data_IF_847775489502
#
_entry.id   IF_847775489502
#
_cell.length_a   1.000
_cell.length_b   1.000
_cell.length_c   1.000
_cell.angle_alpha   90.00
_cell.angle_beta   90.00
_cell.angle_gamma   90.00
#
_symmetry.space_group_name_H-M   'P 1'
#
loop_
_entity.id
_entity.type
_entity.pdbx_description
1 polymer ?
#
# COMPACT_ATOMS: atom_id res chain seq x y z
N UNK A 1 16.38 18.76 -20.48
CA UNK A 1 15.99 17.62 -21.30
C UNK A 1 14.59 17.85 -21.43
N UNK A 2 14.28 16.81 -22.68
CA UNK A 2 13.06 16.18 -22.25
C UNK A 2 12.54 15.22 -21.13
N UNK A 3 11.16 15.72 -21.03
CA UNK A 3 10.64 14.58 -19.65
C UNK A 3 10.67 13.18 -20.09
N UNK A 4 11.59 12.35 -19.04
CA UNK A 4 11.50 10.80 -19.49
C UNK A 4 10.94 10.07 -18.42
N UNK A 5 9.91 9.24 -18.96
CA UNK A 5 9.49 8.15 -18.18
C UNK A 5 10.49 7.14 -17.91
N UNK A 6 10.62 6.75 -16.75
CA UNK A 6 11.29 5.79 -16.08
C UNK A 6 10.73 4.72 -15.33
N UNK A 7 10.89 3.32 -15.51
CA UNK A 7 10.07 2.54 -15.21
C UNK A 7 10.79 1.47 -14.31
N UNK A 8 10.26 1.62 -12.76
CA UNK A 8 10.89 0.77 -11.70
C UNK A 8 10.25 -0.54 -11.38
N UNK A 9 10.98 -1.18 -11.69
CA UNK A 9 10.65 -3.13 -11.84
C UNK A 9 10.98 -3.36 -10.34
N UNK A 10 9.76 -3.26 -9.50
CA UNK A 10 10.03 -3.54 -8.34
C UNK A 10 9.24 -4.83 -8.12
N UNK A 11 10.06 -6.08 -8.59
CA UNK A 11 9.46 -7.60 -8.90
C UNK A 11 10.87 -8.08 -7.64
N UNK A 12 10.23 -9.06 -6.92
CA UNK A 12 11.53 -10.30 -6.35
C UNK A 12 11.57 -11.37 -7.46
N UNK A 13 11.05 -11.61 -8.47
CA UNK A 13 11.45 -12.61 -9.62
C UNK A 13 11.33 -11.52 -11.21
N UNK A 14 12.43 -12.48 -11.77
CA UNK A 14 12.65 -11.65 -12.59
C UNK A 14 11.65 -12.10 -13.90
N UNK A 15 10.95 -13.33 -14.42
CA UNK A 15 10.37 -13.24 -15.31
C UNK A 15 8.82 -12.23 -15.63
N UNK A 16 8.39 -12.02 -14.06
CA UNK A 16 7.94 -11.08 -14.06
C UNK A 16 8.41 -9.78 -14.59
N UNK A 17 9.81 -9.29 -14.16
CA UNK A 17 10.16 -7.66 -14.32
C UNK A 17 10.31 -7.66 -15.53
N UNK A 18 10.50 -8.79 -16.24
CA UNK A 18 10.97 -8.70 -18.05
C UNK A 18 9.30 -8.77 -18.91
N UNK A 19 8.56 -9.19 -18.15
CA UNK A 19 7.69 -8.66 -18.89
C UNK A 19 7.02 -7.79 -18.48
N UNK A 20 6.78 -7.10 -17.16
CA UNK A 20 6.35 -5.51 -16.81
C UNK A 20 7.14 -5.03 -18.08
N UNK A 21 8.50 -4.98 -18.23
CA UNK A 21 9.12 -3.91 -18.62
C UNK A 21 8.95 -4.17 -20.11
N UNK A 22 8.91 -5.49 -21.05
CA UNK A 22 8.14 -5.75 -22.19
C UNK A 22 6.66 -4.61 -22.75
N UNK A 23 5.79 -5.01 -21.35
CA UNK A 23 4.34 -3.95 -21.89
C UNK A 23 5.07 -2.61 -21.13
N UNK A 24 5.85 -1.75 -20.31
CA UNK A 24 5.72 -0.77 -20.41
C UNK A 24 6.54 -0.02 -20.95
N UNK A 25 7.79 -0.67 -22.04
CA UNK A 25 8.11 0.04 -23.40
C UNK A 25 6.94 0.07 -24.48
N UNK A 26 6.48 -0.75 -24.44
CA UNK A 26 4.76 -0.89 -25.90
C UNK A 26 4.38 0.47 -24.82
N UNK A 27 3.94 0.86 -23.96
CA UNK A 27 3.24 2.07 -23.20
C UNK A 27 4.32 3.23 -23.42
N UNK A 28 5.54 3.33 -24.17
CA UNK A 28 6.26 4.98 -23.72
C UNK A 28 6.90 4.64 -23.01
N UNK A 29 7.75 3.95 -21.91
CA UNK A 29 8.74 4.00 -20.94
C UNK A 29 10.04 4.18 -22.00
N UNK A 30 10.49 5.34 -21.52
CA UNK A 30 11.45 5.03 -22.48
C UNK A 30 12.65 5.05 -21.55
N UNK A 31 13.39 4.70 -20.25
CA UNK A 31 14.06 4.26 -19.11
C UNK A 31 13.30 2.90 -18.63
N UNK A 32 14.27 1.78 -18.43
CA UNK A 32 13.93 0.78 -17.39
C UNK A 32 14.69 1.05 -15.96
N UNK A 33 14.34 0.57 -15.03
CA UNK A 33 15.02 0.19 -13.80
C UNK A 33 14.89 -1.13 -13.11
N UNK A 34 16.41 -1.48 -12.84
CA UNK A 34 15.84 -2.75 -11.99
C UNK A 34 16.02 -2.64 -10.86
N UNK A 35 14.67 -2.14 -10.32
CA UNK A 35 14.55 -1.71 -8.44
C UNK A 35 15.27 -2.53 -7.36
N UNK A 36 15.26 -2.00 -6.49
CA UNK A 36 16.33 -2.80 -5.42
C UNK A 36 15.76 -4.04 -5.03
N UNK A 37 14.44 -4.33 -4.93
CA UNK A 37 13.59 -5.65 -4.93
C UNK A 37 14.00 -6.36 -5.64
N UNK A 38 14.22 -6.36 -7.12
CA UNK A 38 15.13 -7.29 -7.81
C UNK A 38 16.16 -7.77 -7.88
N UNK A 39 17.10 -6.49 -7.96
CA UNK A 39 18.31 -6.39 -7.75
C UNK A 39 18.53 -7.00 -6.17
N UNK A 40 17.66 -7.11 -5.10
CA UNK A 40 18.19 -7.78 -3.82
C UNK A 40 17.59 -9.32 -4.24
N UNK A 41 16.85 -9.66 -5.07
CA UNK A 41 16.78 -10.97 -5.11
C UNK A 41 17.44 -12.09 -5.93
N UNK A 42 17.33 -11.29 -7.00
CA UNK A 42 18.05 -12.18 -8.74
C UNK A 42 20.02 -11.34 -8.29
N UNK A 43 20.33 -10.57 -8.08
CA UNK A 43 21.54 -10.00 -8.45
C UNK A 43 21.24 -8.97 -9.52
N UNK A 44 22.90 -8.75 -9.83
CA UNK A 44 22.80 -8.24 -11.14
C UNK A 44 22.64 -9.23 -12.38
N UNK A 45 22.50 -10.58 -11.98
CA UNK A 45 21.55 -10.73 -13.35
C UNK A 45 20.62 -10.70 -14.06
N UNK A 46 19.79 -9.85 -12.90
CA UNK A 46 18.46 -9.18 -13.12
C UNK A 46 18.88 -7.70 -14.25
N UNK A 47 19.70 -7.19 -14.17
CA UNK A 47 20.14 -6.31 -15.31
C UNK A 47 20.62 -6.61 -16.73
N UNK A 48 21.49 -7.77 -16.42
CA UNK A 48 22.18 -8.51 -17.74
C UNK A 48 21.05 -8.80 -18.25
N UNK A 49 20.59 -9.59 -17.71
CA UNK A 49 18.83 -10.19 -18.72
C UNK A 49 17.83 -9.40 -19.26
N UNK A 50 17.99 -7.71 -18.48
CA UNK A 50 17.41 -6.56 -18.83
C UNK A 50 17.90 -6.59 -19.92
N UNK A 51 19.24 -6.22 -20.36
CA UNK A 51 20.37 -5.42 -21.36
C UNK A 51 20.63 -6.18 -22.35
N UNK A 52 19.99 -8.20 -22.21
CA UNK A 52 20.11 -8.61 -23.31
C UNK A 52 19.11 -8.56 -23.99
N UNK A 53 17.69 -8.85 -23.32
CA UNK A 53 16.49 -8.52 -24.11
C UNK A 53 16.12 -6.92 -24.56
N UNK A 54 16.47 -6.07 -24.45
CA UNK A 54 16.38 -4.67 -24.52
C UNK A 54 17.68 -3.80 -24.67
N UNK A 55 18.57 -3.78 -25.33
CA UNK A 55 19.91 -3.53 -26.11
C UNK A 55 20.10 -2.05 -25.97
N UNK A 56 18.90 -1.91 -26.60
CA UNK A 56 18.76 0.06 -26.87
C UNK A 56 18.28 0.27 -25.59
N UNK A 57 18.01 0.51 -25.10
CA UNK A 57 16.96 0.94 -23.90
C UNK A 57 18.29 1.51 -22.96
N UNK A 58 17.65 2.86 -22.41
CA UNK A 58 18.51 3.06 -21.15
C UNK A 58 18.09 2.36 -20.27
N UNK A 59 19.01 2.01 -19.18
CA UNK A 59 18.93 0.92 -17.70
C UNK A 59 19.46 1.42 -16.26
N UNK A 60 18.50 1.90 -15.85
CA UNK A 60 19.38 2.08 -14.21
C UNK A 60 19.41 1.06 -13.21
N UNK A 61 20.55 0.64 -12.60
CA UNK A 61 20.22 -0.12 -11.66
C UNK A 61 20.22 0.65 -10.29
N UNK A 62 19.46 0.17 -9.69
CA UNK A 62 18.78 1.10 -7.88
C UNK A 62 19.54 -0.04 -7.19
N UNK A 63 20.87 0.36 -7.33
CA UNK A 63 21.50 -0.44 -6.44
C UNK A 63 21.90 0.24 -4.44
N UNK A 64 21.35 1.53 -4.35
CA UNK A 64 20.67 2.05 -3.14
C UNK A 64 22.59 1.98 -2.32
N UNK A 65 23.19 2.19 -3.27
CA UNK A 65 25.15 1.43 -2.99
C UNK A 65 25.29 2.66 -1.64
N UNK A 66 25.67 2.52 -0.53
CA UNK A 66 26.01 3.35 0.83
C UNK A 66 27.39 3.03 0.62
N UNK A 67 28.05 2.33 0.38
CA UNK A 67 29.49 2.16 0.80
C UNK A 67 30.23 1.56 -0.16
N UNK A 68 31.23 1.49 -0.87
CA UNK A 68 32.40 0.53 -2.02
C UNK A 68 31.78 1.70 -2.83
N UNK A 69 31.59 2.49 -3.41
CA UNK A 69 31.04 3.21 -4.41
C UNK A 69 31.74 2.82 -5.81
N UNK A 70 33.04 2.42 -5.73
CA UNK A 70 33.23 2.32 -7.08
C UNK A 70 32.92 0.93 -7.56
N UNK A 71 33.11 -0.26 -6.63
CA UNK A 71 33.01 -1.66 -6.92
C UNK A 71 31.22 -1.73 -6.94
N UNK A 72 30.51 -1.28 -6.55
CA UNK A 72 29.40 -1.70 -6.69
C UNK A 72 28.86 -0.98 -8.25
N UNK A 73 29.63 0.46 -8.57
CA UNK A 73 29.20 0.86 -9.71
C UNK A 73 30.09 0.13 -10.98
N UNK A 74 31.09 -0.48 -11.15
CA UNK A 74 32.21 -1.45 -11.59
C UNK A 74 30.74 -2.82 -12.10
N UNK A 75 30.70 -3.41 -10.58
CA UNK A 75 29.68 -4.57 -10.66
C UNK A 75 28.23 -3.78 -11.94
N UNK A 76 27.53 -2.88 -11.64
CA UNK A 76 26.44 -2.71 -12.01
C UNK A 76 26.77 -2.56 -13.46
N UNK A 77 27.70 -1.55 -14.07
CA UNK A 77 27.73 -0.96 -15.61
C UNK A 77 28.09 -1.83 -16.36
N UNK A 78 29.39 -3.18 -15.78
CA UNK A 78 29.64 -4.19 -16.58
C UNK A 78 28.71 -5.31 -16.46
N UNK A 79 27.49 -5.36 -15.48
CA UNK A 79 26.25 -6.04 -16.00
C UNK A 79 25.16 -5.14 -17.00
N UNK A 80 25.58 -4.02 -17.17
CA UNK A 80 24.81 -3.78 -18.66
C UNK A 80 24.59 -2.05 -17.99
N UNK A 81 24.66 -1.67 -16.88
CA UNK A 81 23.53 -0.38 -16.49
C UNK A 81 24.14 0.85 -17.00
N UNK A 82 23.05 1.73 -17.33
CA UNK A 82 23.79 2.63 -18.29
C UNK A 82 23.77 3.91 -17.08
N UNK A 83 22.89 4.01 -15.74
CA UNK A 83 23.03 4.53 -14.80
C UNK A 83 22.75 3.89 -13.58
N UNK A 84 23.79 4.19 -12.74
CA UNK A 84 23.88 3.43 -11.02
C UNK A 84 23.18 4.45 -10.22
N UNK A 85 21.99 4.20 -9.41
CA UNK A 85 21.44 4.86 -8.54
C UNK A 85 22.20 4.34 -6.99
N UNK A 86 22.87 5.78 -6.37
CA UNK A 86 23.14 5.33 -4.97
C UNK A 86 22.98 6.36 -3.93
N UNK A 87 23.07 5.65 -2.59
CA UNK A 87 22.12 6.92 -1.76
C UNK A 87 22.42 8.46 -1.37
N UNK A 88 21.93 9.02 -0.86
CA UNK A 88 22.22 10.69 -1.09
C UNK A 88 22.54 10.61 0.41
N UNK A 89 22.39 9.77 1.25
CA UNK A 89 23.21 9.53 2.93
C UNK A 89 24.65 8.96 2.88
N UNK A 90 24.98 8.30 1.83
CA UNK A 90 26.60 7.97 1.39
C UNK A 90 27.81 9.06 1.74
N UNK A 91 28.88 8.28 2.45
CA UNK A 91 29.60 9.52 2.45
C UNK A 91 30.11 10.32 1.27
N UNK A 92 30.65 11.41 1.35
CA UNK A 92 31.36 12.03 -0.02
C UNK A 92 32.43 11.49 -0.79
N UNK A 93 32.90 10.86 0.05
CA UNK A 93 34.38 9.70 -0.20
C UNK A 93 33.51 8.56 -1.55
N UNK A 94 32.69 7.91 -1.09
CA UNK A 94 31.50 6.63 -1.75
C UNK A 94 31.61 7.71 -2.70
N UNK A 95 30.71 8.52 -2.88
CA UNK A 95 30.24 9.14 -3.91
C UNK A 95 30.99 9.72 -5.15
N UNK A 96 32.29 10.43 -4.80
CA UNK A 96 33.41 10.77 -5.43
C UNK A 96 34.04 9.54 -6.46
N UNK A 97 34.13 8.28 -5.34
CA UNK A 97 34.67 7.03 -5.90
C UNK A 97 33.83 6.56 -7.21
N UNK A 98 32.37 6.70 -6.71
CA UNK A 98 31.25 6.23 -7.54
C UNK A 98 31.39 6.89 -9.41
N UNK A 99 31.34 7.99 -9.08
CA UNK A 99 31.73 9.10 -9.80
C UNK A 99 32.79 8.72 -10.56
N UNK A 100 33.60 8.64 -10.10
CA UNK A 100 35.01 7.91 -10.79
C UNK A 100 34.93 6.74 -11.57
N UNK A 101 34.43 6.00 -10.58
CA UNK A 101 34.11 4.21 -11.51
C UNK A 101 33.12 4.65 -12.82
N UNK A 102 31.98 5.86 -12.33
CA UNK A 102 30.92 5.61 -13.54
C UNK A 102 32.17 6.29 -14.89
N UNK A 103 32.67 6.84 -14.71
CA UNK A 103 33.45 7.48 -15.84
C UNK A 103 34.19 6.38 -16.76
N UNK A 104 35.17 6.03 -15.96
CA UNK A 104 35.82 4.62 -16.22
C UNK A 104 34.90 4.11 -17.19
N UNK A 105 33.58 3.54 -16.61
CA UNK A 105 32.97 2.39 -17.03
C UNK A 105 31.92 2.59 -18.30
N UNK A 106 31.68 3.90 -18.49
CA UNK A 106 30.73 5.08 -19.17
C UNK A 106 28.95 4.70 -18.59
N UNK A 107 29.03 4.48 -17.26
CA UNK A 107 27.72 4.82 -16.19
C UNK A 107 27.61 6.10 -16.06
N UNK A 108 26.64 6.84 -15.94
CA UNK A 108 25.97 7.97 -15.24
C UNK A 108 25.59 7.61 -13.43
N UNK A 109 25.89 8.66 -12.35
CA UNK A 109 25.22 8.49 -11.22
C UNK A 109 24.51 9.18 -11.32
N UNK A 110 23.20 8.49 -10.56
CA UNK A 110 21.83 9.17 -10.08
C UNK A 110 21.90 8.89 -8.60
N UNK A 111 21.57 10.36 -7.56
CA UNK A 111 21.22 10.00 -6.08
C UNK A 111 20.51 10.28 -5.57
N UNK A 112 19.64 9.31 -4.96
CA UNK A 112 18.62 9.04 -4.42
C UNK A 112 18.16 9.94 -3.08
N UNK A 113 17.96 10.68 -2.66
CA UNK A 113 17.71 11.90 -1.77
C UNK A 113 17.36 10.99 -0.36
N UNK A 114 16.28 9.70 -0.76
CA UNK A 114 15.48 9.03 0.49
C UNK A 114 16.07 9.26 1.66
N UNK A 115 15.63 9.59 2.48
CA UNK A 115 16.15 9.79 4.08
C UNK A 115 16.95 10.85 4.51
N UNK A 116 17.42 11.48 3.42
CA UNK A 116 18.16 12.81 3.86
C UNK A 116 17.18 13.82 4.49
N UNK A 117 18.02 14.27 5.55
CA UNK A 117 17.59 15.08 6.89
C UNK A 117 17.46 16.75 5.71
N UNK A 118 18.55 17.13 5.14
CA UNK A 118 18.65 18.27 4.66
C UNK A 118 19.18 18.28 2.90
N UNK A 119 17.76 17.97 2.30
CA UNK A 119 18.16 17.08 1.05
C UNK A 119 18.16 18.17 -0.04
N UNK A 120 18.49 20.02 0.35
CA UNK A 120 18.24 20.91 -0.43
C UNK A 120 20.23 20.74 -0.66
N UNK A 121 20.81 20.62 0.65
CA UNK A 121 22.09 20.96 1.24
C UNK A 121 22.77 20.21 0.68
N UNK A 122 22.02 18.52 -0.03
CA UNK A 122 22.63 17.97 0.11
C UNK A 122 22.67 17.75 -1.42
N UNK A 123 21.92 18.30 -2.12
CA UNK A 123 21.70 18.19 -3.77
C UNK A 123 23.07 18.98 -4.18
N UNK A 124 23.14 20.59 -3.73
CA UNK A 124 24.12 21.52 -3.65
C UNK A 124 25.22 20.82 -3.55
N UNK A 125 26.02 19.70 -2.89
CA UNK A 125 26.91 19.24 -2.37
C UNK A 125 27.33 18.12 -3.48
N UNK A 126 26.16 17.47 -3.85
CA UNK A 126 26.19 16.43 -4.81
C UNK A 126 26.85 16.90 -6.60
N UNK A 127 26.02 18.04 -6.60
CA UNK A 127 26.58 19.08 -8.12
C UNK A 127 27.72 18.90 -7.90
N UNK A 128 28.92 19.58 -6.50
CA UNK A 128 30.22 19.92 -6.86
C UNK A 128 30.45 18.41 -7.06
N UNK A 129 30.35 17.18 -6.74
CA UNK A 129 31.02 16.04 -6.77
C UNK A 129 30.68 15.61 -8.14
N UNK A 130 29.98 16.05 -8.79
CA UNK A 130 30.00 15.94 -10.41
C UNK A 130 29.02 14.60 -10.52
N UNK A 131 27.93 14.48 -10.03
CA UNK A 131 27.13 13.78 -10.14
C UNK A 131 26.35 13.80 -11.16
N UNK A 132 25.60 13.07 -12.04
CA UNK A 132 24.94 13.06 -13.30
C UNK A 132 23.10 13.95 -13.08
N UNK A 133 22.37 13.46 -12.09
CA UNK A 133 21.25 12.95 -11.94
C UNK A 133 20.94 13.00 -10.07
N UNK A 134 20.01 13.72 -9.76
CA UNK A 134 19.45 14.10 -8.00
C UNK A 134 18.53 13.92 -8.64
N UNK A 135 17.66 12.37 -7.48
CA UNK A 135 16.40 11.78 -7.41
C UNK A 135 15.78 12.64 -6.42
N UNK A 136 14.62 12.91 -6.19
CA UNK A 136 13.35 13.54 -5.49
C UNK A 136 12.88 12.58 -5.02
N UNK A 137 12.79 11.62 -3.94
CA UNK A 137 12.43 10.36 -3.26
C UNK A 137 11.29 10.60 -2.10
N UNK A 138 10.60 10.64 -1.67
CA UNK A 138 9.65 10.60 -0.31
C UNK A 138 9.04 9.17 -0.33
N UNK A 139 9.78 8.48 0.59
CA UNK A 139 9.65 6.85 1.82
C UNK A 139 7.90 7.34 1.97
N UNK A 140 7.06 6.03 1.97
CA UNK A 140 6.04 5.62 2.45
C UNK A 140 5.92 6.31 3.84
N UNK A 141 7.14 6.27 5.09
CA UNK A 141 6.81 6.75 6.21
C UNK A 141 7.00 8.21 6.08
N UNK A 142 7.57 8.90 5.43
CA UNK A 142 7.90 10.54 5.09
C UNK A 142 6.69 10.85 4.54
N UNK A 143 6.00 10.47 3.63
CA UNK A 143 4.40 10.88 3.22
C UNK A 143 3.51 10.84 4.33
N UNK A 144 3.29 10.17 4.99
CA UNK A 144 2.60 9.76 6.20
C UNK A 144 2.80 11.09 7.10
N UNK A 145 4.08 11.39 7.27
CA UNK A 145 4.63 12.72 7.92
C UNK A 145 4.27 14.17 7.41
N UNK A 146 3.52 13.92 6.33
CA UNK A 146 3.11 15.31 5.62
C UNK A 146 4.56 15.54 4.41
N UNK A 147 5.08 15.29 3.84
CA UNK A 147 6.38 15.54 2.97
C UNK A 147 5.72 15.25 1.95
N UNK A 148 5.73 16.38 1.12
CA UNK A 148 5.60 16.59 -0.12
C UNK A 148 6.33 16.67 -0.59
N UNK A 149 6.55 15.73 -1.70
CA UNK A 149 7.43 15.31 -3.09
C UNK A 149 7.75 16.28 -4.31
N UNK A 150 6.49 17.44 -4.96
CA UNK A 150 6.31 17.95 -5.32
C UNK A 150 7.23 19.50 -4.60
N UNK A 151 6.60 19.46 -3.41
CA UNK A 151 7.37 20.83 -2.66
C UNK A 151 8.88 20.68 -2.95
N UNK A 152 9.27 19.40 -2.24
CA UNK A 152 10.88 19.66 -2.22
C UNK A 152 11.16 19.48 -3.42
N UNK A 153 10.51 18.95 -4.49
CA UNK A 153 10.80 19.51 -5.85
C UNK A 153 11.01 20.63 -6.80
N UNK A 154 10.12 21.21 -6.12
CA UNK A 154 9.80 22.51 -6.79
C UNK A 154 10.99 23.91 -6.38
N UNK A 155 11.57 23.25 -4.61
CA UNK A 155 12.53 24.30 -3.87
C UNK A 155 14.07 23.60 -5.13
N UNK A 156 14.46 22.66 -4.81
CA UNK A 156 15.37 21.89 -5.58
C UNK A 156 15.89 22.64 -7.31
N UNK A 157 14.21 23.00 -8.19
CA UNK A 157 14.88 23.29 -9.45
C UNK A 157 15.22 24.62 -9.78
N UNK A 158 15.09 25.40 -8.83
CA UNK A 158 15.88 26.79 -8.52
C UNK A 158 17.31 26.41 -8.01
N UNK A 159 17.65 26.12 -7.19
CA UNK A 159 18.66 25.62 -6.63
C UNK A 159 19.93 24.68 -6.91
N UNK A 160 19.83 23.85 -8.09
CA UNK A 160 21.01 23.05 -8.79
C UNK A 160 20.75 23.36 -10.33
N UNK A 161 21.70 22.79 -11.05
CA UNK A 161 21.76 22.98 -12.75
C UNK A 161 21.54 21.25 -12.87
N UNK A 162 21.53 20.74 -12.33
CA UNK A 162 21.41 18.98 -12.28
C UNK A 162 19.77 18.84 -12.64
N UNK A 163 19.79 17.82 -13.95
CA UNK A 163 18.54 17.33 -14.07
C UNK A 163 17.97 16.49 -12.85
N UNK A 164 16.61 16.98 -12.49
CA UNK A 164 16.00 16.35 -11.63
C UNK A 164 15.42 14.85 -11.86
N UNK A 165 15.06 14.39 -11.31
CA UNK A 165 14.08 12.96 -10.94
C UNK A 165 13.30 13.10 -10.06
N UNK A 166 12.34 12.78 -9.91
CA UNK A 166 11.06 12.40 -8.95
C UNK A 166 10.88 10.84 -8.69
N UNK A 167 10.56 10.24 -7.57
CA UNK A 167 10.36 8.84 -7.12
C UNK A 167 9.16 8.93 -6.19
N UNK A 168 7.93 8.05 -5.87
CA UNK A 168 7.77 7.37 -4.93
C UNK A 168 6.14 7.77 -4.95
N UNK A 169 5.51 6.96 -5.12
CA UNK A 169 3.78 6.93 -5.62
C UNK A 169 3.74 8.09 -6.36
N UNK A 170 4.28 8.12 -8.08
CA UNK A 170 3.65 9.07 -9.06
C UNK A 170 2.83 7.82 -9.47
N UNK A 171 1.58 8.98 -10.43
CA UNK A 171 0.52 8.60 -10.77
C UNK A 171 0.61 9.41 -12.46
N UNK A 172 -0.50 8.67 -13.10
CA UNK A 172 -1.07 9.64 -14.10
C UNK A 172 -1.34 10.97 -13.75
N UNK A 173 -2.16 11.17 -12.39
CA UNK A 173 -2.68 12.64 -12.05
C UNK A 173 -1.34 13.32 -11.73
N UNK A 174 -0.50 12.67 -11.13
CA UNK A 174 0.60 13.80 -10.51
C UNK A 174 2.09 13.66 -11.47
N UNK A 175 2.23 13.05 -12.66
CA UNK A 175 3.30 12.71 -13.55
C UNK A 175 3.23 14.42 -13.86
N UNK A 176 2.32 15.14 -14.63
CA UNK A 176 2.17 16.60 -15.00
C UNK A 176 2.51 17.38 -14.40
N UNK A 177 1.95 17.52 -13.06
CA UNK A 177 2.35 18.43 -11.93
C UNK A 177 4.15 18.22 -11.56
N UNK A 178 4.76 16.73 -11.65
CA UNK A 178 6.39 16.81 -11.54
C UNK A 178 6.72 17.18 -12.76
N UNK A 179 6.63 17.02 -13.94
CA UNK A 179 7.14 18.07 -14.97
C UNK A 179 6.94 18.98 -14.37
N UNK A 180 6.01 19.72 -14.28
CA UNK A 180 5.85 21.59 -14.01
C UNK A 180 6.78 21.72 -13.22
N UNK A 181 6.68 20.61 -12.06
CA UNK A 181 7.65 21.33 -10.92
C UNK A 181 9.29 21.11 -11.08
N UNK A 182 9.52 20.64 -12.65
CA UNK A 182 10.94 20.22 -12.51
C UNK A 182 11.61 19.66 -13.08
N UNK A 183 10.72 18.12 -12.56
CA UNK A 183 11.17 16.84 -12.90
C UNK A 183 11.53 16.61 -14.34
N UNK A 184 12.88 16.97 -14.92
CA UNK A 184 13.31 16.04 -16.10
C UNK A 184 12.82 14.33 -15.84
N UNK A 185 13.20 13.97 -15.14
CA UNK A 185 13.32 12.16 -15.13
C UNK A 185 11.63 11.90 -13.90
N UNK A 186 10.91 10.74 -14.57
CA UNK A 186 9.73 10.29 -13.76
C UNK A 186 9.73 9.03 -13.64
N UNK A 187 10.41 9.00 -12.43
CA UNK A 187 10.36 7.33 -11.80
C UNK A 187 8.74 6.36 -11.33
N UNK A 188 8.50 5.57 -11.99
CA UNK A 188 6.89 5.20 -11.39
C UNK A 188 7.22 3.60 -11.60
N UNK A 189 6.88 3.30 -10.26
CA UNK A 189 6.75 1.66 -10.18
C UNK A 189 5.38 0.98 -10.24
N UNK A 190 4.73 1.29 -9.18
CA UNK A 190 3.47 0.57 -8.70
C UNK A 190 2.18 0.78 -9.79
N UNK A 191 2.22 2.07 -9.88
CA UNK A 191 0.92 2.30 -11.09
C UNK A 191 1.00 1.85 -12.16
N UNK A 192 2.37 1.46 -12.59
CA UNK A 192 2.59 0.88 -13.60
C UNK A 192 2.44 -0.56 -13.68
N UNK A 193 3.36 -1.19 -12.64
CA UNK A 193 3.67 -2.52 -12.59
C UNK A 193 3.16 -3.17 -11.53
N UNK A 194 2.28 -2.70 -10.90
CA UNK A 194 0.73 -3.85 -10.68
C UNK A 194 -0.44 -3.70 -11.03
N UNK A 195 -0.68 -2.68 -12.40
CA UNK A 195 -1.79 -2.77 -13.26
C UNK A 195 -2.16 -3.73 -13.83
N UNK A 196 -3.06 -3.78 -14.27
CA UNK A 196 -3.79 -5.55 -14.95
C UNK A 196 -3.45 -5.30 -15.93
N UNK A 197 -3.29 -3.77 -16.83
CA UNK A 197 -2.51 -3.81 -17.92
C UNK A 197 -1.25 -2.45 -18.19
N UNK A 198 -0.29 -3.06 -18.10
CA UNK A 198 0.79 -2.16 -17.31
C UNK A 198 1.17 -0.85 -18.71
N UNK A 199 0.88 -1.81 -20.41
CA UNK A 199 1.22 -0.83 -21.48
C UNK A 199 0.05 0.21 -21.69
N UNK A 200 -0.98 0.03 -21.13
CA UNK A 200 -1.93 1.27 -20.84
C UNK A 200 -1.93 2.23 -20.04
N UNK A 201 -1.37 1.45 -18.70
CA UNK A 201 -0.90 2.41 -17.96
C UNK A 201 0.21 3.49 -17.99
N UNK A 202 1.42 2.88 -18.33
CA UNK A 202 2.33 3.56 -18.56
C UNK A 202 1.93 4.76 -20.21
N UNK A 203 1.05 4.24 -20.88
CA UNK A 203 0.62 5.04 -21.76
C UNK A 203 -0.24 6.25 -21.61
N UNK A 204 -0.80 5.81 -20.91
CA UNK A 204 -1.30 7.32 -19.31
C UNK A 204 -1.03 7.89 -19.28
N UNK A 205 0.27 7.53 -18.09
CA UNK A 205 1.68 7.94 -18.07
C UNK A 205 1.99 9.13 -18.39
N UNK A 206 2.60 8.84 -19.56
CA UNK A 206 3.76 9.47 -20.75
C UNK A 206 2.65 10.38 -21.35
N UNK A 207 1.22 10.08 -21.85
CA UNK A 207 -0.04 11.38 -22.29
C UNK A 207 0.56 12.25 -21.16
N UNK A 208 0.07 12.03 -19.74
CA UNK A 208 -0.14 12.83 -18.88
C UNK A 208 1.20 14.31 -18.69
N UNK A 209 2.27 13.47 -18.78
CA UNK A 209 3.68 14.38 -19.13
C UNK A 209 3.64 14.80 -20.35
N UNK A 210 3.11 14.34 -21.30
CA UNK A 210 3.76 15.21 -22.77
C UNK A 210 2.54 16.14 -22.61
N UNK A 211 1.23 16.22 -22.42
CA UNK A 211 0.34 16.74 -22.42
C UNK A 211 0.44 18.36 -21.56
N UNK A 212 0.58 17.68 -20.35
CA UNK A 212 0.97 18.40 -18.91
C UNK A 212 -0.42 18.52 -18.59
N UNK A 213 -1.68 17.71 -18.65
CA UNK A 213 -2.56 17.24 -18.53
C UNK A 213 -2.66 16.03 -17.36
N UNK A 214 -3.18 16.26 -16.52
CA UNK A 214 -3.24 15.17 -15.26
C UNK A 214 -4.33 14.11 -15.86
N UNK A 215 -4.15 13.00 -15.56
CA UNK A 215 -5.25 12.06 -15.91
C UNK A 215 -5.90 11.16 -14.51
N UNK A 216 -7.07 11.48 -14.52
CA UNK A 216 -7.49 10.51 -13.34
C UNK A 216 -7.45 8.92 -13.28
N UNK A 217 -7.31 8.65 -11.86
CA UNK A 217 -6.93 7.28 -12.20
C UNK A 217 -7.51 6.68 -10.52
N UNK A 218 -8.46 5.82 -10.10
CA UNK A 218 -9.12 5.45 -9.01
C UNK A 218 -8.04 4.16 -8.44
N UNK A 219 -7.07 3.74 -9.10
CA UNK A 219 -6.02 3.21 -8.25
C UNK A 219 -4.60 3.89 -8.19
N UNK A 220 -3.51 3.24 -7.10
CA UNK A 220 -2.36 3.38 -7.16
C UNK A 220 -2.34 5.07 -6.54
N UNK A 221 -3.33 5.61 -5.58
CA UNK A 221 -3.19 6.54 -4.74
C UNK A 221 -2.81 6.56 -3.26
N UNK A 222 -2.13 7.02 -2.73
CA UNK A 222 -1.72 7.11 -1.29
C UNK A 222 -2.72 7.79 -0.55
N UNK A 223 -3.15 7.47 0.63
CA UNK A 223 -4.24 8.55 1.21
C UNK A 223 -3.82 8.82 2.35
N UNK A 224 -4.38 10.49 2.80
CA UNK A 224 -4.35 10.39 4.09
C UNK A 224 -5.25 10.04 5.01
N UNK A 225 -5.53 10.65 6.55
CA UNK A 225 -6.67 9.90 7.35
C UNK A 225 -7.66 10.65 7.27
N UNK A 226 -8.35 11.44 6.55
CA UNK A 226 -9.54 11.79 5.86
C UNK A 226 -10.22 10.31 4.89
N UNK A 227 -9.28 9.74 4.59
CA UNK A 227 -9.93 9.03 3.30
C UNK A 227 -9.46 7.24 3.61
N UNK A 228 -9.47 7.20 4.81
CA UNK A 228 -9.41 5.55 5.46
C UNK A 228 -10.41 4.62 5.22
N UNK A 229 -11.84 5.24 5.83
CA UNK A 229 -13.03 4.97 5.41
C UNK A 229 -12.92 4.16 4.12
N UNK A 230 -13.17 5.02 3.31
CA UNK A 230 -13.41 4.92 1.36
C UNK A 230 -12.12 3.62 0.83
N UNK A 231 -10.99 3.64 1.52
CA UNK A 231 -10.52 2.54 1.64
C UNK A 231 -10.98 1.37 2.36
N UNK A 232 -11.07 1.24 3.43
CA UNK A 232 -11.45 -0.16 4.19
C UNK A 232 -12.76 -0.80 3.76
N UNK A 233 -13.86 0.51 3.12
CA UNK A 233 -14.81 -0.12 2.76
C UNK A 233 -14.37 -1.11 1.09
N UNK A 234 -13.31 -0.72 0.61
CA UNK A 234 -13.00 -1.19 -1.21
C UNK A 234 -12.24 -2.23 -0.79
N UNK A 235 -11.27 -2.38 0.19
CA UNK A 235 -10.24 -4.09 0.10
C UNK A 235 -11.14 -4.82 0.98
N UNK A 236 -11.05 -6.30 1.22
CA UNK A 236 -11.93 -7.25 2.27
C UNK A 236 -10.65 -7.68 3.13
N UNK A 237 -11.47 -7.75 4.11
CA UNK A 237 -11.11 -8.31 5.43
C UNK A 237 -9.81 -9.33 4.92
N UNK A 238 -9.81 -10.55 3.90
CA UNK A 238 -8.22 -10.88 3.82
C UNK A 238 -7.35 -10.29 3.46
N UNK A 239 -7.59 -8.68 2.58
CA UNK A 239 -6.67 -8.23 1.93
C UNK A 239 -5.52 -7.36 3.26
N UNK A 240 -6.79 -7.10 4.20
CA UNK A 240 -6.36 -6.25 5.74
C UNK A 240 -5.67 -7.25 6.44
N UNK A 241 -6.09 -8.93 6.09
CA UNK A 241 -5.38 -9.49 7.47
C UNK A 241 -4.00 -9.45 6.89
N UNK A 242 -3.82 -10.18 5.11
CA UNK A 242 -2.52 -10.19 4.55
C UNK A 242 -1.50 -8.36 5.32
N UNK A 243 -1.89 -7.52 4.87
CA UNK A 243 -1.11 -5.98 5.25
C UNK A 243 -0.85 -6.03 6.74
N UNK A 244 -1.63 -6.95 7.47
CA UNK A 244 -1.11 -6.85 9.11
C UNK A 244 -0.61 -8.49 9.48
N UNK A 245 0.18 -9.01 8.59
CA UNK A 245 0.87 -10.13 8.43
C UNK A 245 0.13 -11.26 9.07
N UNK A 246 -1.03 -11.79 8.37
CA UNK A 246 -2.39 -12.71 8.63
C UNK A 246 -2.78 -12.79 10.07
N UNK A 247 -2.98 -11.26 10.48
CA UNK A 247 -3.38 -11.27 12.13
C UNK A 247 -4.66 -10.30 11.77
N UNK A 248 -5.44 -9.93 13.24
CA UNK A 248 -6.31 -9.29 13.46
C UNK A 248 -7.53 -9.56 13.68
N UNK A 249 -8.48 -11.35 12.63
CA UNK A 249 -8.78 -11.55 12.86
C UNK A 249 -10.03 -12.02 14.20
N UNK A 250 -11.06 -12.00 13.86
CA UNK A 250 -12.25 -12.02 15.40
C UNK A 250 -12.61 -14.01 14.93
N UNK A 251 -12.23 -14.61 15.71
CA UNK A 251 -12.96 -16.07 15.68
C UNK A 251 -14.09 -16.47 15.71
N UNK A 252 -14.56 -17.33 15.17
CA UNK A 252 -15.82 -17.07 15.44
C UNK A 252 -17.07 -16.27 15.35
N UNK A 253 -16.70 -15.05 14.95
CA UNK A 253 -17.56 -13.95 14.30
C UNK A 253 -17.83 -14.16 13.02
N UNK A 254 -19.29 -14.45 12.92
CA UNK A 254 -19.90 -14.41 11.18
C UNK A 254 -21.28 -13.26 11.68
N UNK A 255 -20.66 -12.75 9.89
CA UNK A 255 -22.12 -11.93 9.33
C UNK A 255 -23.85 -12.65 9.96
N UNK A 256 -24.41 -12.00 9.82
CA UNK A 256 -25.95 -11.93 10.33
C UNK A 256 -26.59 -11.78 8.69
N UNK A 257 -26.08 -10.46 8.27
CA UNK A 257 -26.62 -10.17 6.88
C UNK A 257 -25.78 -10.54 5.99
N UNK A 258 -26.10 -11.13 4.52
CA UNK A 258 -25.33 -11.91 3.88
C UNK A 258 -24.29 -10.46 3.09
N UNK A 259 -23.36 -10.70 2.56
CA UNK A 259 -23.07 -9.70 1.79
C UNK A 259 -22.48 -8.28 2.26
N UNK A 260 -22.70 -8.22 3.52
CA UNK A 260 -22.61 -6.88 3.99
C UNK A 260 -21.30 -6.47 4.43
N UNK A 261 -20.72 -4.94 4.33
CA UNK A 261 -19.66 -4.83 4.54
C UNK A 261 -19.58 -3.60 5.63
N UNK A 262 -18.92 -3.33 6.20
CA UNK A 262 -18.74 -1.93 7.86
C UNK A 262 -17.02 -2.04 7.68
N UNK A 263 -17.25 -0.84 8.02
CA UNK A 263 -15.85 0.00 8.53
C UNK A 263 -15.87 0.98 9.08
N UNK A 264 -15.34 1.35 10.92
CA UNK A 264 -15.45 2.81 11.32
C UNK A 264 -14.52 1.95 12.37
N UNK A 265 -14.46 2.85 13.17
CA UNK A 265 -13.89 3.08 14.82
C UNK A 265 -14.80 2.50 15.41
N UNK A 266 -14.54 1.83 16.55
CA UNK A 266 -14.89 1.03 17.90
C UNK A 266 -14.94 2.05 19.08
N UNK A 267 -16.85 1.71 19.41
CA UNK A 267 -17.50 2.16 20.41
C UNK A 267 -17.64 0.91 20.87
N UNK A 268 -16.53 0.14 21.88
CA UNK A 268 -16.46 -0.61 23.45
C UNK A 268 -17.87 -1.27 24.37
N UNK A 269 -17.93 -2.06 24.28
CA UNK A 269 -18.85 -2.11 25.37
C UNK A 269 -18.62 -3.45 25.87
N UNK A 270 -18.69 -3.23 27.17
CA UNK A 270 -18.24 -4.72 27.75
C UNK A 270 -19.77 -4.59 28.76
N UNK A 271 -20.04 -6.40 28.86
CA UNK A 271 -21.23 -6.34 29.52
C UNK A 271 -21.33 -7.59 30.00
N UNK A 272 -22.15 -8.08 31.17
CA UNK A 272 -22.47 -9.15 31.46
C UNK A 272 -22.96 -10.40 30.64
N UNK A 273 -23.12 -11.86 30.58
CA UNK A 273 -23.47 -12.81 29.54
C UNK A 273 -24.97 -12.90 30.22
N UNK A 274 -25.56 -12.49 28.82
CA UNK A 274 -27.28 -11.96 28.76
C UNK A 274 -27.44 -10.71 29.18
N UNK A 275 -26.83 -9.87 29.41
CA UNK A 275 -27.48 -8.77 29.92
C UNK A 275 -27.23 -7.52 28.22
N UNK A 276 -28.70 -7.30 28.22
CA UNK A 276 -28.72 -6.24 26.68
C UNK A 276 -28.78 -5.14 27.34
N UNK A 277 -28.88 -4.50 28.25
CA UNK A 277 -28.82 -3.01 28.72
C UNK A 277 -27.96 -2.17 27.90
N UNK A 278 -26.45 -3.04 28.34
CA UNK A 278 -25.49 -1.26 27.99
C UNK A 278 -25.26 -2.10 26.35
N UNK A 279 -25.31 -2.85 25.54
CA UNK A 279 -25.69 -3.23 23.95
C UNK A 279 -26.67 -1.95 23.80
N UNK A 280 -27.50 -2.30 23.92
CA UNK A 280 -28.77 -1.15 23.33
C UNK A 280 -28.34 0.41 23.86
N UNK A 281 -28.02 0.73 24.92
CA UNK A 281 -27.75 2.05 25.51
C UNK A 281 -26.16 2.61 24.98
N UNK A 282 -25.51 1.58 24.69
CA UNK A 282 -24.30 2.21 23.46
C UNK A 282 -24.33 2.91 21.99
N UNK A 283 -25.98 2.68 21.60
CA UNK A 283 -26.48 3.68 20.31
C UNK A 283 -26.77 4.55 20.81
N UNK A 284 -27.15 5.23 21.91
CA UNK A 284 -27.40 6.61 22.23
C UNK A 284 -25.85 7.31 22.38
N UNK A 285 -24.72 6.53 22.44
CA UNK A 285 -23.56 7.05 22.52
C UNK A 285 -22.84 7.12 21.98
N UNK A 286 -22.76 6.19 21.16
CA UNK A 286 -21.61 6.32 19.75
C UNK A 286 -22.42 7.24 18.46
N UNK A 287 -21.09 7.70 18.13
CA UNK A 287 -20.96 8.62 17.05
C UNK A 287 -21.32 8.24 15.73
N UNK A 288 -21.91 8.86 14.99
CA UNK A 288 -22.56 8.35 13.64
C UNK A 288 -21.11 7.94 13.17
N UNK A 289 -21.12 6.39 12.34
CA UNK A 289 -20.17 5.75 11.86
C UNK A 289 -19.52 4.92 12.23
N UNK A 290 -19.25 5.12 14.08
CA UNK A 290 -18.39 4.24 14.75
C UNK A 290 -19.21 3.09 14.70
N UNK A 291 -18.86 1.81 15.00
CA UNK A 291 -19.08 0.59 14.90
C UNK A 291 -19.07 0.04 16.50
N UNK A 292 -19.95 -0.31 16.87
CA UNK A 292 -20.44 -0.54 18.13
C UNK A 292 -19.80 -2.30 18.42
N UNK A 293 -18.63 -2.59 19.54
CA UNK A 293 -18.12 -4.28 19.63
C UNK A 293 -18.54 -4.49 20.97
N UNK A 294 -19.24 -5.40 20.93
CA UNK A 294 -19.61 -6.22 22.36
C UNK A 294 -19.02 -7.32 22.74
N UNK A 295 -17.93 -7.12 23.92
CA UNK A 295 -17.94 -8.72 25.09
C UNK A 295 -19.05 -8.86 25.72
N UNK A 296 -19.64 -9.86 25.28
CA UNK A 296 -20.72 -10.37 25.88
C UNK A 296 -20.14 -12.38 26.48
N UNK A 297 -18.97 -12.17 26.79
CA UNK A 297 -18.19 -13.51 26.46
C UNK A 297 -18.44 -14.89 26.08
N UNK A 298 -19.23 -14.48 25.06
CA UNK A 298 -19.03 -15.86 23.84
C UNK A 298 -20.72 -16.28 24.59
N UNK A 299 -21.60 -15.11 25.27
CA UNK A 299 -22.90 -15.96 25.79
C UNK A 299 -24.28 -16.10 24.66
N UNK A 300 -24.71 -17.50 25.16
CA UNK A 300 -25.70 -18.20 24.09
C UNK A 300 -26.90 -17.11 23.88
N UNK A 301 -27.39 -16.25 24.84
CA UNK A 301 -28.29 -15.65 24.98
C UNK A 301 -28.40 -14.11 24.34
N UNK A 302 -29.64 -13.91 23.38
CA UNK A 302 -29.28 -12.29 23.12
C UNK A 302 -28.97 -11.41 23.36
N UNK A 303 -28.51 -10.51 23.23
CA UNK A 303 -27.59 -9.14 23.50
C UNK A 303 -28.28 -7.84 22.83
N UNK A 304 -28.65 -8.87 21.40
CA UNK A 304 -28.60 -7.65 20.67
C UNK A 304 -30.47 -8.10 19.58
N UNK A 305 -30.93 -6.93 19.09
CA UNK A 305 -32.10 -7.74 18.11
C UNK A 305 -32.64 -6.45 17.18
N UNK A 306 -33.84 -6.48 16.90
CA UNK A 306 -33.93 -5.75 15.80
C UNK A 306 -34.25 -4.26 15.84
N UNK A 307 -35.08 -4.27 17.15
CA UNK A 307 -34.83 -2.95 17.55
C UNK A 307 -33.82 -2.01 17.78
N UNK A 308 -32.67 -2.51 18.59
CA UNK A 308 -31.58 -2.10 18.60
C UNK A 308 -31.14 -1.77 17.23
N UNK A 309 -31.23 -2.86 16.71
CA UNK A 309 -30.39 -2.09 14.82
C UNK A 309 -31.42 -1.17 14.46
N UNK A 310 -32.71 -0.90 14.46
CA UNK A 310 -33.66 0.34 13.79
C UNK A 310 -32.61 1.14 14.60
N UNK A 311 -32.58 1.31 15.99
CA UNK A 311 -31.70 2.19 16.72
C UNK A 311 -30.02 2.89 15.89
N UNK A 312 -29.70 1.92 15.97
CA UNK A 312 -28.44 1.98 15.61
C UNK A 312 -28.91 2.87 13.77
N UNK A 313 -29.48 2.42 13.00
CA UNK A 313 -29.94 3.07 11.77
C UNK A 313 -30.05 4.22 11.71
N UNK A 314 -31.32 4.75 12.88
CA UNK A 314 -31.94 6.30 12.72
C UNK A 314 -30.29 6.79 13.87
N UNK A 315 -29.44 6.50 14.41
CA UNK A 315 -28.07 7.16 14.71
C UNK A 315 -26.56 7.06 13.51
N UNK A 316 -27.13 6.27 12.43
CA UNK A 316 -26.38 6.43 11.49
C UNK A 316 -24.80 5.44 11.64
N UNK A 317 -24.94 4.73 12.77
CA UNK A 317 -23.66 3.86 12.89
C UNK A 317 -23.17 2.94 11.95
N UNK A 318 -22.18 2.82 11.86
CA UNK A 318 -21.34 1.87 11.35
C UNK A 318 -21.67 0.47 10.48
N UNK A 319 -21.86 0.07 12.35
CA UNK A 319 -22.36 -1.69 12.32
C UNK A 319 -22.44 -2.22 13.75
N UNK A 320 -22.56 -2.99 14.05
CA UNK A 320 -22.12 -4.09 15.53
C UNK A 320 -21.46 -5.08 15.16
N UNK A 321 -20.57 -5.40 16.10
CA UNK A 321 -19.84 -6.86 16.61
C UNK A 321 -20.29 -7.23 17.85
N UNK A 322 -20.44 -8.59 18.11
CA UNK A 322 -21.05 -9.35 19.30
C UNK A 322 -20.30 -10.29 19.78
N UNK A 323 -19.75 -10.50 20.16
CA UNK A 323 -19.63 -11.66 21.20
C UNK A 323 -19.83 -12.32 22.36
N UNK A 324 -20.87 -12.99 21.01
CA UNK A 324 -22.68 -13.21 21.85
C UNK A 324 -23.09 -13.58 21.12
N UNK A 325 -24.45 -13.33 21.48
CA UNK A 325 -25.76 -14.00 20.60
C UNK A 325 -26.54 -12.26 20.22
N UNK A 326 -27.03 -13.04 18.96
CA UNK A 326 -28.23 -11.98 18.25
C UNK A 326 -29.72 -12.97 18.26
N UNK A 327 -30.68 -12.06 17.80
CA UNK A 327 -31.65 -12.34 17.75
C UNK A 327 -32.59 -11.61 16.34
N UNK A 328 -33.92 -12.25 16.22
CA UNK A 328 -34.84 -11.48 15.26
C UNK A 328 -34.18 -11.35 13.82
N UNK A 329 -33.02 -11.75 13.47
CA UNK A 329 -32.33 -12.32 12.26
C UNK A 329 -33.08 -11.94 11.06
N UNK A 330 -34.39 -12.33 10.73
CA UNK A 330 -35.01 -11.90 9.08
C UNK A 330 -34.97 -11.13 8.97
N UNK A 331 -35.82 -9.92 10.13
CA UNK A 331 -35.88 -8.48 10.01
C UNK A 331 -34.62 -7.91 9.88
N UNK A 332 -33.87 -8.07 10.65
CA UNK A 332 -31.74 -7.86 10.69
C UNK A 332 -31.56 -7.65 9.18
N UNK A 333 -31.62 -8.87 8.74
CA UNK A 333 -31.18 -9.20 7.46
C UNK A 333 -31.89 -8.28 6.28
N UNK A 334 -33.22 -7.73 6.68
CA UNK A 334 -33.90 -7.22 5.55
C UNK A 334 -34.02 -5.65 5.64
N UNK A 335 -32.92 -5.18 6.86
CA UNK A 335 -31.99 -3.73 7.22
C UNK A 335 -31.42 -3.54 6.45
N UNK A 336 -30.35 -4.49 5.84
CA UNK A 336 -29.48 -4.41 5.42
C UNK A 336 -28.36 -3.84 6.27
N UNK A 337 -28.74 -4.00 7.69
CA UNK A 337 -27.50 -3.15 8.81
C UNK A 337 -26.03 -4.18 9.12
N UNK A 338 -25.25 -3.74 8.99
CA UNK A 338 -24.09 -4.60 9.18
C UNK A 338 -24.04 -5.00 10.42
N UNK A 339 -24.57 -6.32 11.05
CA UNK A 339 -24.48 -6.70 12.25
C UNK A 339 -23.63 -8.13 12.05
N UNK A 340 -22.64 -8.67 13.00
CA UNK A 340 -21.67 -9.68 13.14
C UNK A 340 -22.11 -10.37 14.45
N UNK A 341 -22.06 -11.52 14.54
CA UNK A 341 -22.20 -12.12 16.11
C UNK A 341 -21.43 -13.84 16.22
N UNK A 342 -21.48 -14.39 17.47
CA UNK A 342 -21.33 -15.30 17.63
C UNK A 342 -22.32 -16.35 17.33
N UNK A 343 -23.12 -16.01 17.94
CA UNK A 343 -24.41 -17.06 18.00
C UNK A 343 -25.44 -16.23 17.34
N UNK A 344 -26.80 -17.24 16.63
CA UNK A 344 -27.96 -16.73 16.20
C UNK A 344 -29.16 -17.50 17.37
N UNK A 345 -29.98 -16.76 18.49
CA UNK A 345 -30.79 -17.22 19.16
C UNK A 345 -31.79 -16.72 19.15
N UNK A 346 -33.20 -17.73 19.29
CA UNK A 346 -34.50 -16.80 19.83
C UNK A 346 -34.63 -16.24 21.04
N UNK A 347 -33.74 -16.61 22.03
CA UNK A 347 -33.74 -16.61 23.35
C UNK A 347 -33.08 -15.43 23.51
N UNK A 348 -33.57 -13.79 24.66
CA UNK A 348 -33.09 -12.64 24.72
C UNK A 348 -32.75 -12.96 26.17
N UNK A 349 -31.78 -12.69 26.50
CA UNK A 349 -31.65 -12.13 28.15
C UNK A 349 -32.03 -11.18 28.63
N UNK A 350 -31.56 -10.38 29.90
CA UNK A 350 -32.13 -9.66 30.69
C UNK A 350 -31.33 -8.31 31.23
N UNK A 351 -32.49 -6.99 31.20
CA UNK A 351 -31.50 -5.76 31.32
C UNK A 351 -31.00 -5.38 32.58
N UNK A 352 -29.89 -6.26 32.82
CA UNK A 352 -29.21 -6.03 34.67
C UNK A 352 -28.89 -4.72 34.51
N UNK A 353 -28.06 -3.95 33.34
CA UNK A 353 -27.66 -2.59 33.28
C UNK A 353 -26.23 -2.68 33.58
N UNK A 354 -25.67 -3.87 33.67
CA UNK A 354 -23.93 -3.98 34.34
C UNK A 354 -23.15 -3.73 33.05
N UNK A 355 -22.34 -3.06 32.79
CA UNK A 355 -21.04 -3.38 31.76
C UNK A 355 -20.29 -2.04 32.05
N UNK A 356 -19.68 -1.44 30.89
CA UNK A 356 -18.78 -0.32 30.68
C UNK A 356 -18.93 -0.27 29.22
N UNK A 357 -18.57 0.89 29.27
CA UNK A 357 -18.06 2.31 27.75
C UNK A 357 -17.11 2.06 27.89
N UNK A 358 -16.38 2.04 26.65
CA UNK A 358 -15.11 2.56 26.27
C UNK A 358 -14.08 1.99 26.69
N UNK A 359 -14.01 0.76 27.42
CA UNK A 359 -12.51 0.12 28.17
C UNK A 359 -12.03 -0.78 27.16
N UNK A 360 -11.04 -1.21 27.02
CA UNK A 360 -10.44 -2.36 26.66
C UNK A 360 -11.00 -3.76 26.95
N UNK A 361 -11.20 -4.42 25.79
CA UNK A 361 -12.45 -5.40 25.79
C UNK A 361 -11.48 -6.76 25.02
N UNK A 362 -12.21 -8.07 24.77
CA UNK A 362 -11.74 -8.66 24.29
C UNK A 362 -12.78 -9.54 23.83
N UNK A 363 -12.85 -9.16 22.09
CA UNK A 363 -14.12 -10.11 21.33
C UNK A 363 -13.54 -10.79 20.14
N UNK A 364 -14.26 -11.70 20.41
CA UNK A 364 -13.63 -12.57 18.85
C UNK A 364 -12.12 -13.37 19.27
N UNK A 365 -11.95 -12.97 20.52
CA UNK A 365 -10.16 -13.63 21.20
C UNK A 365 -9.19 -12.50 20.40
N UNK A 366 -9.65 -11.69 20.18
CA UNK A 366 -8.92 -10.18 19.84
C UNK A 366 -8.98 -9.23 20.78
N UNK A 367 -8.05 -8.05 21.09
CA UNK A 367 -7.89 -7.64 21.76
C UNK A 367 -8.74 -6.21 21.36
N UNK A 368 -9.74 -5.20 21.64
CA UNK A 368 -9.93 -3.72 21.15
C UNK A 368 -9.87 -2.45 22.02
N UNK A 369 -9.32 -1.85 21.73
CA UNK A 369 -9.23 -0.75 22.36
C UNK A 369 -10.59 0.35 21.72
N UNK A 370 -11.26 1.70 22.70
CA UNK A 370 -11.82 2.47 21.92
C UNK A 370 -10.76 3.29 20.97
N UNK A 371 -11.90 3.43 19.63
CA UNK A 371 -11.31 3.99 18.80
C UNK A 371 -10.39 3.14 17.69
N UNK A 372 -10.14 1.94 18.20
CA UNK A 372 -9.44 0.94 16.82
C UNK A 372 -10.40 0.42 15.72
N UNK A 373 -9.95 0.62 14.70
CA UNK A 373 -10.87 0.75 13.71
C UNK A 373 -11.29 -1.41 13.01
N UNK A 374 -12.18 -1.21 12.89
CA UNK A 374 -13.23 -2.43 12.83
C UNK A 374 -13.35 -2.77 11.24
N UNK A 375 -12.94 -4.02 10.50
CA UNK A 375 -13.87 -3.99 9.23
C UNK A 375 -14.03 -5.26 9.04
N UNK A 376 -15.03 -5.36 8.38
CA UNK A 376 -16.48 -6.30 8.59
C UNK A 376 -16.63 -6.66 7.40
N UNK A 377 -16.59 -8.27 6.62
CA UNK A 377 -17.31 -8.33 5.43
C UNK A 377 -17.93 -9.65 5.54
N UNK A 378 -18.04 -10.89 4.17
CA UNK A 378 -18.47 -11.85 3.89
C UNK A 378 -17.95 -13.38 5.09
N UNK A 379 -16.21 -12.59 4.94
CA UNK A 379 -15.30 -13.88 5.45
C UNK A 379 -15.24 -13.70 7.12
N UNK A 380 -15.40 -12.58 7.50
CA UNK A 380 -15.93 -12.06 9.30
C UNK A 380 -15.21 -10.83 9.76
N UNK A 381 -14.67 -10.50 10.35
CA UNK A 381 -14.42 -9.13 10.93
C UNK A 381 -12.33 -8.99 11.65
N UNK A 382 -12.37 -8.27 11.13
CA UNK A 382 -10.81 -7.36 11.40
C UNK A 382 -10.79 -6.21 12.01
N UNK A 383 -9.70 -6.38 13.36
CA UNK A 383 -9.51 -5.34 14.15
C UNK A 383 -8.38 -4.71 13.83
N UNK A 384 -8.13 -3.29 13.46
CA UNK A 384 -7.04 -2.22 12.96
C UNK A 384 -6.56 -1.77 14.59
N UNK A 385 -5.40 -1.32 14.82
CA UNK A 385 -5.01 -0.69 15.71
C UNK A 385 -4.88 1.15 15.46
N UNK A 386 -5.89 1.61 16.43
CA UNK A 386 -5.98 3.37 15.76
C UNK A 386 -4.91 3.31 15.08
N UNK A 387 -3.83 3.85 15.86
CA UNK A 387 -2.46 4.26 15.29
C UNK A 387 -1.57 4.01 14.18
N UNK A 388 -2.14 2.52 13.63
CA UNK A 388 -1.95 1.59 12.16
C UNK A 388 -2.59 2.36 11.32
N UNK A 389 -3.63 2.64 11.46
CA UNK A 389 -4.88 2.42 10.64
C UNK A 389 -5.05 3.10 9.13
N UNK A 390 -3.98 4.17 8.98
CA UNK A 390 -3.59 4.55 7.83
C UNK A 390 -2.47 3.67 6.81
N UNK A 391 -1.85 3.30 7.85
CA UNK A 391 -0.44 2.41 7.07
C UNK A 391 -1.41 1.18 6.53
N UNK A 392 -2.20 0.56 7.68
CA UNK A 392 -2.47 -0.65 6.97
C UNK A 392 -3.56 -0.82 6.08
N UNK A 393 -4.65 0.37 5.69
CA UNK A 393 -5.16 0.86 5.04
C UNK A 393 -4.60 0.96 3.75
N UNK A 394 -3.49 1.73 3.47
CA UNK A 394 -2.42 1.92 2.40
C UNK A 394 -1.60 0.54 1.40
N UNK A 395 -1.29 -0.02 3.22
CA UNK A 395 -1.03 -1.60 2.90
C UNK A 395 -1.83 -2.79 1.89
N UNK A 396 -3.14 -2.65 2.73
CA UNK A 396 -4.26 -3.23 1.74
C UNK A 396 -4.79 -3.01 0.84
N UNK A 397 -4.35 -2.12 0.18
CA UNK A 397 -5.41 -1.65 -1.13
C UNK A 397 -3.67 -1.83 -1.80
N UNK A 398 -2.38 -2.07 -1.48
CA UNK A 398 -1.75 -2.75 -2.24
C UNK A 398 -1.16 -4.10 -2.22
N UNK A 399 -1.96 -4.75 -1.73
CA UNK A 399 -2.27 -5.68 -1.88
C UNK A 399 -3.17 -6.09 -2.84
N UNK A 400 -4.62 -5.41 -2.79
CA UNK A 400 -5.69 -5.39 -3.77
C UNK A 400 -4.94 -5.09 -4.86
N UNK A 401 -4.68 -4.18 -5.61
CA UNK A 401 -3.46 -4.16 -6.49
C UNK A 401 -2.62 -4.88 -7.33
N UNK A 402 -1.62 -5.47 -6.13
CA UNK A 402 -0.97 -6.57 -6.69
C UNK A 402 -1.94 -8.06 -6.99
N UNK A 403 -2.87 -8.09 -6.11
CA UNK A 403 -4.31 -9.46 -6.25
C UNK A 403 -4.77 -9.42 -7.90
N UNK A 404 -5.24 -7.97 -8.44
CA UNK A 404 -5.62 -7.32 -10.01
C UNK A 404 -4.82 -7.84 -10.59
N UNK A 405 -3.40 -7.29 -10.69
CA UNK A 405 -2.49 -8.25 -11.95
C UNK A 405 -2.47 -9.24 -11.85
N UNK A 406 -2.59 -10.00 -10.99
CA UNK A 406 -2.33 -11.60 -10.64
C UNK A 406 -3.75 -12.17 -11.26
N UNK A 407 -4.87 -11.69 -10.82
CA UNK A 407 -6.21 -12.01 -11.37
C UNK A 407 -5.92 -11.90 -12.75
N UNK A 408 -5.84 -10.47 -13.89
CA UNK A 408 -5.57 -10.46 -14.79
C UNK A 408 -4.78 -11.81 -15.76
N UNK A 409 -3.49 -11.73 -15.15
CA UNK A 409 -2.77 -13.29 -15.92
C UNK A 409 -3.68 -14.67 -15.47
N UNK A 410 -4.12 -14.63 -14.37
CA UNK A 410 -5.13 -15.38 -14.50
C UNK A 410 -6.04 -15.57 -15.42
N UNK A 411 -7.23 -14.66 -15.50
CA UNK A 411 -7.95 -14.33 -16.57
C UNK A 411 -7.33 -14.83 -18.15
N UNK A 412 -6.16 -14.13 -18.51
CA UNK A 412 -5.64 -14.66 -19.70
C UNK A 412 -4.95 -15.74 -19.61
N UNK A 413 -5.04 -16.79 -19.25
CA UNK A 413 -5.09 -18.30 -18.73
C UNK A 413 -4.01 -19.14 -18.28
N UNK A 414 -2.87 -18.27 -17.55
CA UNK A 414 -2.13 -18.86 -16.40
C UNK A 414 -2.98 -19.38 -15.32
N UNK A 415 -2.49 -20.49 -14.33
CA UNK A 415 -3.09 -20.64 -12.80
C UNK A 415 -1.99 -19.88 -12.29
N UNK A 416 -2.97 -19.75 -10.93
CA UNK A 416 -1.94 -18.99 -9.72
C UNK A 416 -0.27 -19.82 -9.36
N UNK A 417 -0.28 -21.05 -9.29
CA UNK A 417 1.11 -21.72 -9.08
C UNK A 417 2.02 -21.12 -10.83
N UNK A 418 1.95 -21.13 -11.81
CA UNK A 418 2.55 -20.58 -12.81
C UNK A 418 3.21 -18.96 -12.18
N UNK A 419 1.78 -18.48 -12.09
CA UNK A 419 2.45 -16.77 -11.77
C UNK A 419 3.30 -16.75 -10.87
N UNK A 420 3.08 -17.32 -9.62
CA UNK A 420 3.45 -17.18 -8.18
C UNK A 420 5.11 -18.03 -8.33
N UNK A 421 4.86 -18.54 -9.97
CA UNK A 421 5.93 -19.46 -9.80
C UNK A 421 6.29 -20.83 -8.56
N UNK A 422 5.27 -21.23 -7.67
CA UNK A 422 5.23 -21.90 -6.32
C UNK A 422 5.84 -22.72 -6.70
N UNK A 423 5.96 -23.74 -7.82
CA UNK A 423 7.27 -24.88 -8.21
C UNK A 423 8.41 -24.55 -7.69
N UNK A 424 9.67 -23.39 -8.02
CA UNK A 424 10.90 -23.03 -7.42
C UNK A 424 10.88 -23.01 -6.14
N UNK A 425 9.61 -23.31 -4.89
CA UNK A 425 9.91 -23.52 -3.73
C UNK A 425 9.41 -25.03 -3.19
N UNK A 426 9.27 -26.05 -4.17
CA UNK A 426 9.27 -27.62 -4.19
C UNK A 426 10.58 -28.14 -3.74
N UNK A 427 10.51 -28.59 -3.22
CA UNK A 427 11.44 -29.68 -1.83
C UNK A 427 11.88 -30.60 -3.51
N UNK A 428 13.25 -29.74 -3.87
CA UNK A 428 14.31 -31.45 -5.14
C UNK A 428 14.68 -32.42 -3.97
N UNK A 429 13.74 -33.51 -4.75
CA UNK A 429 13.74 -35.01 -4.41
C UNK A 429 14.70 -35.20 -5.39
N UNK A 430 16.31 -35.51 -4.62
CA UNK A 430 17.42 -36.09 -5.48
C UNK A 430 17.22 -37.54 -5.10
#
# INVERSE_FOLDING_TARGET
>A
MKPVLQVALDFPDLHRALKAAEEALKGGADWLEAGTPLIKSEGLNAVRELRKRFPGVKLAADMKTVDTGALEVEMAAKAGANIVIILGSSDDSTVREAVEAGRRYGAEIMVDLIGCERPLERAKQLEKLGVNYVCVHVGIDQQMKGVNPLKVLSQLAGEVSLPLAIAGGINSETAAEAVKAGASIIIVGGAIIKAADAEEAARKIKKAMETGVPIPSESYRKVGPGEVKAILLKVSTANISDAMHRKGEMKGIKPVVPGVKMAGPAFTVRTFPGDWAKPVEAVEQAKPGEVIVVEAQGCDRAVWGELATWSALGRRLGGVVIDGAVRDVEVIRQTGFPVFARHITPTAGEPKGFGEFNVEITCGGVKVRPGDWVVGDSDGVVVIPREKVVEIANRAEDVLEKEERIRAEIKAGSTLSEVLRLKKWEKLVG
#
